data_IF_840315451063
#
_entry.id   IF_840315451063
#
_cell.length_a   1.000
_cell.length_b   1.000
_cell.length_c   1.000
_cell.angle_alpha   90.00
_cell.angle_beta   90.00
_cell.angle_gamma   90.00
#
_symmetry.space_group_name_H-M   'P 1'
#
loop_
_entity.id
_entity.type
_entity.pdbx_description
1 polymer ?
#
# COMPACT_ATOMS: atom_id res chain seq x y z
N UNK A 1 5.63 3.31 -13.90
CA UNK A 1 4.34 3.10 -13.32
C UNK A 1 3.52 4.24 -13.21
N UNK A 2 2.61 4.80 -14.29
CA UNK A 2 2.12 6.57 -13.57
C UNK A 2 1.35 5.98 -12.67
N UNK A 3 0.70 7.45 -11.72
CA UNK A 3 -0.08 7.52 -11.02
C UNK A 3 -1.64 6.34 -11.54
N UNK A 4 -2.63 6.85 -12.26
CA UNK A 4 -3.38 6.18 -13.41
C UNK A 4 -3.12 4.57 -13.44
N UNK A 5 -2.20 4.06 -13.80
CA UNK A 5 -1.34 3.19 -13.52
C UNK A 5 -2.22 2.23 -11.90
N UNK A 6 -1.03 2.86 -11.36
CA UNK A 6 -1.11 2.68 -9.77
C UNK A 6 -2.89 2.62 -9.13
N UNK A 7 -3.49 3.54 -9.88
CA UNK A 7 -5.22 3.58 -9.07
C UNK A 7 -5.57 2.46 -9.67
N UNK A 8 -5.15 1.76 -11.55
CA UNK A 8 -5.99 0.76 -11.69
C UNK A 8 -5.59 -0.47 -10.87
N UNK A 9 -4.45 -0.73 -10.88
CA UNK A 9 -3.91 -1.74 -9.96
C UNK A 9 -4.51 -1.61 -8.69
N UNK A 10 -4.91 -0.62 -7.78
CA UNK A 10 -5.45 -0.90 -6.39
C UNK A 10 -6.86 -0.82 -6.56
N UNK A 11 -7.40 -0.54 -7.75
CA UNK A 11 -9.01 -0.41 -7.92
C UNK A 11 -8.98 -2.31 -8.10
N UNK A 12 -8.17 -2.61 -8.87
CA UNK A 12 -8.29 -4.19 -9.38
C UNK A 12 -8.36 -4.88 -8.13
N UNK A 13 -7.48 -4.68 -7.30
CA UNK A 13 -6.60 -5.62 -6.14
C UNK A 13 -8.32 -5.58 -5.46
N UNK A 14 -9.27 -4.28 -5.02
CA UNK A 14 -10.50 -4.45 -4.38
C UNK A 14 -11.55 -4.52 -5.58
N UNK A 15 -11.37 -4.74 -6.27
CA UNK A 15 -12.35 -6.15 -7.27
C UNK A 15 -12.71 -6.95 -7.50
N UNK A 16 -11.03 -7.87 -6.92
CA UNK A 16 -11.11 -9.18 -6.64
C UNK A 16 -10.75 -9.37 -5.44
N UNK A 17 -11.11 -8.70 -4.70
CA UNK A 17 -11.19 -9.07 -3.36
C UNK A 17 -12.98 -9.67 -2.41
N UNK A 18 -12.62 -10.23 -1.19
CA UNK A 18 -13.78 -10.84 -0.98
C UNK A 18 -14.33 -10.29 -0.19
N UNK A 19 -15.62 -10.80 0.66
CA UNK A 19 -16.09 -9.73 1.92
C UNK A 19 -14.93 -9.64 3.25
N UNK A 20 -14.05 -10.53 3.23
CA UNK A 20 -12.58 -10.60 4.13
C UNK A 20 -12.00 -9.67 4.01
N UNK A 21 -11.85 -8.80 3.04
CA UNK A 21 -11.07 -7.90 2.65
C UNK A 21 -10.73 -6.83 3.72
N UNK A 22 -9.12 -7.19 4.21
CA UNK A 22 -8.73 -6.48 5.46
C UNK A 22 -8.43 -4.88 4.89
N UNK A 23 -8.09 -4.68 3.96
CA UNK A 23 -7.04 -4.05 3.27
C UNK A 23 -6.34 -3.68 2.69
N UNK A 24 -5.12 -3.19 2.40
CA UNK A 24 -4.24 -3.78 1.23
C UNK A 24 -3.62 -1.78 1.40
N UNK A 25 -2.27 -1.80 1.97
CA UNK A 25 -0.84 -0.95 1.40
C UNK A 25 -0.45 -1.34 0.82
N UNK A 26 0.28 -0.57 -0.15
CA UNK A 26 1.74 -0.47 -0.92
C UNK A 26 2.38 0.39 -1.06
N UNK A 27 3.79 0.48 -1.72
CA UNK A 27 4.62 0.98 -1.84
C UNK A 27 5.29 0.90 -2.89
N UNK A 28 5.57 1.33 -3.94
CA UNK A 28 5.90 1.65 -5.12
C UNK A 28 7.31 1.97 -5.13
N UNK A 29 8.32 1.13 -5.23
CA UNK A 29 9.95 1.87 -4.92
C UNK A 29 10.94 0.50 -5.49
N UNK A 30 11.87 0.86 -6.18
CA UNK A 30 12.59 0.47 -7.18
C UNK A 30 13.84 -0.45 -6.37
N UNK A 31 14.27 0.49 -4.90
CA UNK A 31 15.10 0.30 -4.32
C UNK A 31 14.88 0.19 -2.74
N UNK A 32 14.09 -0.98 -2.51
CA UNK A 32 13.08 -1.15 -1.37
C UNK A 32 14.36 -1.19 -0.29
N UNK A 33 15.69 -1.32 -0.65
CA UNK A 33 16.50 -1.85 0.20
C UNK A 33 16.91 -0.17 1.16
N UNK A 34 17.26 0.87 0.94
CA UNK A 34 16.74 1.75 1.62
C UNK A 34 15.72 2.37 2.32
N UNK A 35 14.63 1.18 2.35
CA UNK A 35 13.58 1.18 2.96
C UNK A 35 13.29 1.55 4.73
N UNK A 36 12.44 1.84 5.57
CA UNK A 36 12.65 1.64 7.03
C UNK A 36 11.73 0.50 7.28
N UNK A 37 11.79 -0.75 6.30
CA UNK A 37 10.80 -1.90 6.25
C UNK A 37 11.36 -3.08 7.55
N UNK A 38 10.75 -4.20 7.71
CA UNK A 38 11.25 -5.08 8.42
C UNK A 38 10.01 -5.96 8.09
N UNK A 39 10.12 -7.20 7.88
CA UNK A 39 9.52 -8.30 7.91
C UNK A 39 8.61 -8.88 8.97
N UNK A 40 7.63 -8.96 8.85
CA UNK A 40 6.07 -9.30 9.63
C UNK A 40 6.29 -10.78 9.91
N UNK A 41 6.65 -11.55 8.87
CA UNK A 41 6.64 -12.70 8.78
C UNK A 41 8.08 -13.34 8.54
N UNK A 42 8.25 -15.11 9.05
CA UNK A 42 9.61 -14.95 8.81
C UNK A 42 9.88 -15.87 7.53
N UNK A 43 8.42 -16.39 6.90
CA UNK A 43 8.16 -16.90 5.18
C UNK A 43 7.85 -15.82 4.35
N UNK A 44 7.95 -16.03 3.39
CA UNK A 44 7.25 -15.84 2.53
C UNK A 44 6.58 -16.71 1.43
N UNK A 45 4.65 -16.35 1.40
CA UNK A 45 3.93 -17.15 0.32
C UNK A 45 4.43 -17.68 -0.85
N UNK A 46 4.67 -18.37 -1.97
CA UNK A 46 4.19 -18.70 -2.71
C UNK A 46 3.62 -17.99 -3.62
N UNK A 47 3.88 -17.13 -4.92
CA UNK A 47 3.51 -15.88 -5.66
C UNK A 47 3.14 -16.93 -7.16
N UNK A 48 1.82 -16.85 -7.55
CA UNK A 48 1.43 -17.13 -8.72
C UNK A 48 0.13 -16.51 -8.93
N UNK A 49 0.18 -15.73 -10.18
CA UNK A 49 -0.64 -15.20 -10.79
C UNK A 49 -0.35 -13.52 -10.73
N UNK A 50 -1.34 -12.95 -11.49
CA UNK A 50 -1.17 -11.32 -11.55
C UNK A 50 -0.82 -10.66 -9.94
N UNK A 51 -0.26 -9.64 -10.23
CA UNK A 51 0.05 -8.65 -9.00
C UNK A 51 -1.28 -8.74 -8.39
N UNK A 52 -2.32 -7.93 -9.08
CA UNK A 52 -3.65 -7.89 -8.17
C UNK A 52 -4.18 -9.19 -7.77
N UNK A 53 -4.31 -10.00 -8.47
CA UNK A 53 -4.72 -11.51 -7.85
C UNK A 53 -4.19 -12.09 -6.63
N UNK A 54 -2.21 -11.80 -6.66
CA UNK A 54 -1.71 -11.91 -5.41
C UNK A 54 -2.17 -11.30 -4.40
N UNK A 55 -1.98 -9.53 -4.59
CA UNK A 55 -2.31 -8.91 -3.46
C UNK A 55 -3.72 -9.21 -2.89
N UNK A 56 -4.51 -9.09 -3.66
CA UNK A 56 -5.81 -9.29 -3.22
C UNK A 56 -5.97 -10.66 -2.17
N UNK A 57 -5.34 -12.06 -2.74
CA UNK A 57 -5.80 -12.89 -2.00
C UNK A 57 -5.11 -12.90 -0.40
N UNK A 58 -3.75 -12.07 -1.18
CA UNK A 58 -3.06 -11.64 0.53
C UNK A 58 -3.41 -11.03 1.51
N UNK A 59 -4.71 -10.04 1.40
CA UNK A 59 -5.20 -8.92 2.36
C UNK A 59 -6.61 -9.62 2.79
N UNK A 60 -7.05 -10.56 2.92
CA UNK A 60 -7.70 -11.40 3.41
C UNK A 60 -7.26 -11.43 5.03
N UNK A 61 -8.60 -11.55 5.80
CA UNK A 61 -8.09 -11.01 7.31
C UNK A 61 -7.72 -12.73 7.37
N UNK A 62 -8.16 -13.60 6.83
CA UNK A 62 -7.58 -15.00 7.50
C UNK A 62 -6.07 -15.19 7.15
N UNK A 63 -5.56 -14.48 6.35
CA UNK A 63 -4.51 -14.66 5.64
C UNK A 63 -3.20 -13.70 6.53
N UNK A 64 -1.75 -14.81 6.85
CA UNK A 64 -0.72 -14.52 7.71
C UNK A 64 0.10 -13.11 7.02
N UNK A 65 -0.40 -12.69 6.01
CA UNK A 65 0.30 -11.99 5.02
C UNK A 65 -0.65 -10.54 5.20
N UNK A 66 -1.45 -10.37 5.56
CA UNK A 66 -2.96 -9.15 5.29
C UNK A 66 -1.85 -8.32 5.84
N UNK A 67 -1.23 -7.97 6.92
CA UNK A 67 -0.85 -7.02 7.79
C UNK A 67 0.52 -6.45 6.75
N UNK A 68 0.48 -5.00 7.55
CA UNK A 68 1.74 -4.10 6.78
C UNK A 68 1.37 -3.77 5.62
N UNK A 69 2.70 -3.49 4.86
CA UNK A 69 2.59 -2.99 3.38
C UNK A 69 3.54 -4.48 2.53
N UNK A 70 2.89 -4.04 1.43
CA UNK A 70 3.89 -4.51 0.43
C UNK A 70 4.36 -3.79 -0.28
N UNK A 71 5.59 -4.50 -1.02
CA UNK A 71 6.53 -3.43 -1.91
C UNK A 71 6.45 -3.99 -3.33
N UNK A 72 6.19 -2.99 -4.13
CA UNK A 72 6.15 -3.03 -5.67
C UNK A 72 7.16 -1.88 -6.07
N UNK A 73 7.86 -2.76 -7.42
CA UNK A 73 8.47 -1.87 -8.23
C UNK A 73 7.83 -1.37 -9.34
N UNK A 74 8.39 -0.25 -10.19
CA UNK A 74 7.95 0.33 -11.25
C UNK A 74 7.14 -0.40 -12.53
N UNK A 75 7.68 -1.55 -12.65
CA UNK A 75 6.85 -2.45 -13.68
C UNK A 75 5.75 -3.70 -12.93
N UNK A 76 5.36 -3.02 -11.57
CA UNK A 76 3.87 -3.57 -11.01
C UNK A 76 4.47 -4.92 -10.31
N UNK A 77 5.96 -5.45 -10.30
CA UNK A 77 6.41 -6.76 -9.84
C UNK A 77 6.11 -6.68 -8.14
N UNK A 78 6.17 -7.61 -7.73
CA UNK A 78 6.02 -7.58 -6.33
C UNK A 78 7.36 -8.22 -5.80
N UNK A 79 8.17 -7.35 -4.67
CA UNK A 79 9.12 -7.15 -4.29
C UNK A 79 9.24 -8.04 -2.83
N UNK A 80 8.56 -7.37 -1.85
CA UNK A 80 7.89 -7.68 -0.41
C UNK A 80 6.93 -7.98 -0.18
N UNK A 81 6.56 -8.94 0.73
CA UNK A 81 5.03 -8.93 0.80
C UNK A 81 4.83 -8.79 2.58
N UNK A 82 4.26 -8.08 3.51
CA UNK A 82 3.74 -8.32 4.69
C UNK A 82 5.16 -7.41 5.39
N UNK A 83 5.55 -6.30 5.16
CA UNK A 83 6.64 -5.29 5.81
C UNK A 83 5.99 -4.41 6.88
N UNK A 84 6.46 -4.41 7.80
CA UNK A 84 6.46 -3.67 8.75
C UNK A 84 7.18 -2.12 8.42
N UNK A 85 6.24 -0.88 8.23
CA UNK A 85 6.75 -0.22 7.75
C UNK A 85 7.05 1.44 8.70
N UNK A 86 7.74 1.56 8.52
CA UNK A 86 8.23 2.64 9.88
C UNK A 86 8.81 4.07 9.34
N UNK A 87 7.59 5.02 8.24
CA UNK A 87 8.73 6.10 8.15
C UNK A 87 8.85 6.75 8.91
N UNK A 88 9.99 7.55 8.87
CA UNK A 88 9.90 8.69 9.51
C UNK A 88 8.83 9.88 9.47
N UNK A 89 8.39 10.45 10.77
CA UNK A 89 7.31 12.01 11.11
C UNK A 89 8.12 12.79 10.18
N UNK A 90 7.21 13.68 9.15
CA UNK A 90 7.13 14.58 8.67
C UNK A 90 6.42 15.51 8.85
N UNK A 91 7.01 16.78 9.49
CA UNK A 91 6.31 17.71 10.26
C UNK A 91 5.54 18.63 9.15
N UNK A 92 6.13 19.01 8.11
CA UNK A 92 5.49 20.12 6.79
C UNK A 92 4.09 19.00 6.09
N UNK A 93 3.75 18.21 6.19
CA UNK A 93 2.68 17.71 5.76
C UNK A 93 1.44 17.75 6.58
N UNK A 94 0.50 18.01 5.39
CA UNK A 94 -0.66 18.45 5.85
C UNK A 94 -1.52 16.87 5.83
N UNK A 95 -2.57 16.58 7.35
CA UNK A 95 -3.25 15.34 7.32
C UNK A 95 -4.54 16.06 7.35
N UNK A 96 -5.59 15.54 6.95
CA UNK A 96 -7.39 15.92 6.74
C UNK A 96 -7.71 15.19 8.01
N UNK A 97 -7.65 15.67 9.03
CA UNK A 97 -8.36 15.23 10.20
C UNK A 97 -9.92 14.91 10.52
N UNK A 98 -10.59 15.84 9.36
CA UNK A 98 -11.70 15.51 9.06
C UNK A 98 -12.39 13.95 8.59
N UNK A 99 -11.62 13.17 8.33
CA UNK A 99 -11.72 12.01 8.22
C UNK A 99 -10.93 10.81 9.20
N UNK A 100 -11.97 9.58 9.48
CA UNK A 100 -10.82 8.64 10.45
C UNK A 100 -10.26 8.17 9.63
N UNK A 101 -9.00 8.69 9.94
CA UNK A 101 -7.70 8.56 9.33
C UNK A 101 -7.06 7.15 10.26
N UNK A 102 -6.15 6.05 9.88
CA UNK A 102 -5.27 5.17 10.60
C UNK A 102 -4.31 4.97 10.56
N UNK A 103 -3.47 4.09 10.89
CA UNK A 103 -2.05 4.22 11.18
C UNK A 103 -0.98 3.38 9.81
N UNK A 104 -2.23 3.32 8.99
CA UNK A 104 -1.84 2.62 7.57
C UNK A 104 -1.61 4.24 6.52
N UNK A 105 -3.01 4.84 6.76
CA UNK A 105 -2.91 6.13 5.90
C UNK A 105 -1.99 6.67 6.54
N UNK A 106 -1.79 6.89 7.58
CA UNK A 106 -0.29 8.20 8.53
C UNK A 106 0.66 7.40 7.68
N UNK A 107 1.38 6.24 7.97
CA UNK A 107 2.38 5.60 7.01
C UNK A 107 2.95 5.42 5.55
N UNK A 108 1.34 5.36 5.28
CA UNK A 108 1.92 5.46 3.43
C UNK A 108 2.15 7.24 3.52
N UNK A 109 1.50 7.94 4.02
CA UNK A 109 1.66 9.70 3.73
C UNK A 109 2.91 10.02 3.68
N UNK A 110 3.60 9.33 4.98
CA UNK A 110 5.06 10.01 5.47
C UNK A 110 5.80 9.40 4.69
N UNK A 111 5.63 7.94 4.27
CA UNK A 111 6.31 6.74 3.67
C UNK A 111 6.72 7.68 1.78
N UNK A 112 5.41 8.38 1.49
CA UNK A 112 5.60 9.08 0.20
C UNK A 112 6.55 10.09 0.10
N UNK A 113 7.25 10.14 1.21
CA UNK A 113 8.07 11.52 1.11
C UNK A 113 9.53 10.85 1.26
N UNK A 114 9.76 9.80 1.42
CA UNK A 114 10.83 9.28 1.52
C UNK A 114 12.02 9.27 0.32
N UNK A 115 12.62 9.98 0.14
CA UNK A 115 13.29 9.89 -1.13
C UNK A 115 13.33 8.33 -2.25
N UNK A 116 13.58 7.63 -3.38
CA UNK A 116 13.44 6.80 -3.33
C UNK A 116 12.07 6.35 -3.67
N UNK A 117 10.87 6.26 -2.91
CA UNK A 117 9.87 5.99 -2.68
C UNK A 117 8.90 7.37 -4.14
N UNK A 118 8.06 6.09 -5.10
CA UNK A 118 7.37 7.07 -6.21
C UNK A 118 5.97 7.29 -5.49
N UNK A 119 5.44 6.53 -4.87
CA UNK A 119 4.19 6.79 -4.97
C UNK A 119 3.82 5.34 -3.49
N UNK A 120 2.78 5.80 -2.53
CA UNK A 120 2.15 4.64 -1.55
C UNK A 120 1.00 5.19 -2.07
N UNK A 121 0.22 3.93 -2.00
CA UNK A 121 -1.40 3.41 -1.87
C UNK A 121 -1.82 2.50 -1.12
N UNK A 122 -2.80 2.89 -0.13
CA UNK A 122 -3.66 2.34 0.21
C UNK A 122 -5.07 1.68 -0.29
N UNK A 123 -5.89 0.96 -0.16
CA UNK A 123 -7.36 0.59 -0.47
C UNK A 123 -8.14 -0.08 1.00
N UNK A 124 -9.07 0.41 1.07
CA UNK A 124 -9.83 0.03 2.28
C UNK A 124 -11.16 -0.44 1.90
N UNK A 125 -12.31 -1.10 2.62
CA UNK A 125 -13.75 -0.56 2.04
C UNK A 125 -14.29 0.28 2.93
N UNK A 126 -13.58 0.94 4.43
CA UNK A 126 -14.11 1.94 5.23
C UNK A 126 -13.34 3.75 4.72
N UNK A 127 -12.24 2.99 3.99
CA UNK A 127 -11.82 4.32 4.05
C UNK A 127 -11.99 4.96 1.89
N UNK A 128 -11.41 3.95 1.50
CA UNK A 128 -11.53 4.08 -0.03
C UNK A 128 -9.81 3.59 -0.66
N UNK A 129 -9.75 4.52 -2.07
CA UNK A 129 -8.65 4.41 -1.81
C UNK A 129 -7.95 5.92 -2.24
N UNK A 130 -6.72 5.54 -2.02
CA UNK A 130 -5.90 6.74 -1.63
C UNK A 130 -4.30 6.33 -2.60
N UNK A 131 -3.75 7.59 -2.85
CA UNK A 131 -2.43 7.67 -3.78
C UNK A 131 -1.93 8.71 -2.81
N UNK A 132 -0.75 8.53 -2.60
CA UNK A 132 0.27 9.31 -2.11
C UNK A 132 1.67 9.59 -2.86
N UNK A 133 1.85 11.00 -2.79
CA UNK A 133 3.36 11.32 -3.53
C UNK A 133 3.98 12.29 -2.80
N UNK A 134 5.13 12.42 -2.86
CA UNK A 134 6.03 13.33 -1.50
C UNK A 134 5.34 13.99 -0.75
N UNK A 135 4.36 13.14 0.32
CA UNK A 135 4.22 13.63 1.26
C UNK A 135 2.42 14.61 1.16
N UNK A 136 2.18 13.89 0.26
CA UNK A 136 1.07 14.49 -0.67
C UNK A 136 -0.27 13.66 -0.46
N UNK A 137 -1.40 13.71 -0.38
CA UNK A 137 -2.27 12.70 -0.78
C UNK A 137 -2.72 13.60 -2.34
N UNK A 138 -2.12 12.64 -3.39
CA UNK A 138 -2.40 13.10 -4.97
C UNK A 138 -3.63 12.95 -5.96
N UNK A 139 -4.45 11.80 -4.77
CA UNK A 139 -5.77 10.86 -5.53
C UNK A 139 -6.24 10.54 -4.04
N UNK A 140 -7.91 10.30 -4.32
CA UNK A 140 -8.56 9.84 -3.46
C UNK A 140 -9.78 9.75 -4.11
N UNK A 141 -10.41 8.38 -4.29
CA UNK A 141 -11.91 7.70 -4.66
C UNK A 141 -12.39 6.82 -3.78
N UNK A 142 -14.05 7.52 -3.48
CA UNK A 142 -14.67 6.37 -2.69
C UNK A 142 -14.64 5.04 -3.14
N UNK A 143 -15.03 4.04 -2.46
CA UNK A 143 -14.85 2.67 -3.51
C UNK A 143 -16.91 2.69 -3.08
N UNK A 144 -17.61 1.92 -3.94
CA UNK A 144 -18.94 1.57 -4.48
C UNK A 144 -19.03 0.18 -5.13
#
# INVERSE_FOLDING_TARGET
MTRLDFRNLLHEIWLKSDTDFSGVGIIVCDTPICLPIMNLRGDSPAISGTTAEVLSHLSRTESKYHDGFHIINQMGLITHIAQYFSPPIVLNVNIDRSRPIGGRFTAAIFGSAIPGVLMTGIVSEGHGLSIFENGHETLFETLK
#
